data_IF_883204045528
#
_entry.id   IF_883204045528
#
_cell.length_a   1.000
_cell.length_b   1.000
_cell.length_c   1.000
_cell.angle_alpha   90.00
_cell.angle_beta   90.00
_cell.angle_gamma   90.00
#
_symmetry.space_group_name_H-M   'P 1'
#
loop_
_entity.id
_entity.type
_entity.pdbx_description
1 polymer ?
#
# COMPACT_ATOMS: atom_id res chain seq x y z
N UNK A 1 -25.59 -1.05 33.05
CA UNK A 1 -24.02 -1.26 33.29
C UNK A 1 -23.10 -1.15 32.07
N UNK A 2 -23.80 -0.34 30.93
CA UNK A 2 -22.88 0.13 29.82
C UNK A 2 -23.20 1.51 29.19
N UNK A 3 -22.64 2.45 29.88
CA UNK A 3 -22.89 3.84 29.72
C UNK A 3 -22.33 3.68 28.49
N UNK A 4 -23.02 4.38 27.02
CA UNK A 4 -22.67 4.65 25.91
C UNK A 4 -21.29 5.87 26.15
N UNK A 5 -20.26 5.35 26.16
CA UNK A 5 -19.17 5.92 25.65
C UNK A 5 -19.26 6.31 24.37
N UNK A 6 -19.73 7.72 24.14
CA UNK A 6 -19.57 8.86 22.81
C UNK A 6 -17.73 8.85 22.15
N UNK A 7 -17.71 7.95 21.20
CA UNK A 7 -16.31 8.36 20.60
C UNK A 7 -16.09 9.61 20.91
N UNK A 8 -16.99 10.59 20.95
CA UNK A 8 -16.38 12.22 21.05
C UNK A 8 -15.75 12.54 22.59
N UNK A 9 -16.20 11.96 23.52
CA UNK A 9 -14.86 12.07 24.76
C UNK A 9 -14.06 11.35 24.92
N UNK A 10 -13.57 10.54 23.73
CA UNK A 10 -12.32 9.85 23.67
C UNK A 10 -11.62 10.65 23.24
N UNK A 11 -11.94 11.64 22.21
CA UNK A 11 -11.40 12.42 21.83
C UNK A 11 -11.29 13.64 22.45
N UNK A 12 -11.48 13.77 23.94
CA UNK A 12 -11.22 15.34 24.28
C UNK A 12 -10.47 15.56 25.03
N UNK A 13 -9.96 14.60 25.27
CA UNK A 13 -7.95 14.29 26.16
C UNK A 13 -6.96 13.99 24.87
N UNK A 14 -6.97 14.35 23.72
CA UNK A 14 -6.04 14.44 23.04
C UNK A 14 -5.73 16.11 22.80
N UNK A 15 -4.15 16.12 22.87
CA UNK A 15 -3.32 17.00 23.12
C UNK A 15 -3.91 18.07 21.92
N UNK A 16 -4.38 19.57 21.83
CA UNK A 16 -5.13 20.56 21.48
C UNK A 16 -4.42 20.25 19.91
N UNK A 17 -4.51 19.74 18.93
CA UNK A 17 -3.63 20.08 17.30
C UNK A 17 -4.20 18.80 16.76
N UNK A 18 -4.75 17.46 17.50
CA UNK A 18 -4.93 16.23 16.60
C UNK A 18 -6.33 16.39 16.33
N UNK A 19 -6.69 16.64 14.90
CA UNK A 19 -8.26 16.19 13.95
C UNK A 19 -8.14 14.73 14.53
N UNK A 20 -9.24 14.34 14.91
CA UNK A 20 -9.83 13.05 14.70
C UNK A 20 -9.56 12.43 13.77
N UNK A 21 -9.53 12.39 12.52
CA UNK A 21 -8.90 12.44 11.00
C UNK A 21 -7.51 11.99 11.08
N UNK A 22 -6.76 12.27 11.98
CA UNK A 22 -5.30 12.61 11.57
C UNK A 22 -4.82 11.50 12.36
N UNK A 23 -5.82 11.14 13.26
CA UNK A 23 -5.12 9.79 14.75
C UNK A 23 -6.13 9.23 13.82
N UNK A 24 -6.94 9.15 12.95
CA UNK A 24 -6.87 7.76 12.20
C UNK A 24 -6.21 7.44 11.09
N UNK A 25 -5.69 8.49 10.41
CA UNK A 25 -4.73 8.22 9.20
C UNK A 25 -3.01 7.68 9.88
N UNK A 26 -2.82 7.60 11.09
CA UNK A 26 -1.99 7.28 11.99
C UNK A 26 -2.10 5.96 12.03
N UNK A 27 -2.84 5.35 12.48
CA UNK A 27 -3.52 3.57 12.44
C UNK A 27 -3.58 3.24 10.67
N UNK A 28 -2.76 3.73 9.46
CA UNK A 28 -2.51 2.71 9.17
C UNK A 28 -1.68 2.19 9.04
N UNK A 29 -2.01 0.72 9.51
CA UNK A 29 -1.78 -0.48 9.86
C UNK A 29 -1.52 -0.95 8.87
N UNK A 30 0.00 -0.59 8.37
CA UNK A 30 0.88 -1.57 7.18
C UNK A 30 0.58 -3.29 7.53
N UNK A 31 -0.11 -3.66 7.14
CA UNK A 31 -0.19 -4.78 7.08
C UNK A 31 0.60 -5.47 5.76
N UNK A 32 2.08 -4.99 5.78
CA UNK A 32 3.40 -5.73 5.50
C UNK A 32 3.47 -7.35 6.09
N UNK A 33 2.76 -8.00 5.23
CA UNK A 33 2.88 -9.20 5.39
C UNK A 33 3.82 -9.96 4.59
N UNK A 34 5.20 -9.84 5.28
CA UNK A 34 6.10 -10.33 4.54
C UNK A 34 6.06 -11.24 3.61
N UNK A 35 5.80 -11.05 2.67
CA UNK A 35 5.85 -12.14 1.52
C UNK A 35 6.95 -12.19 1.64
N UNK A 36 7.73 -13.91 1.83
CA UNK A 36 9.18 -14.07 1.39
C UNK A 36 8.86 -14.30 -0.11
N UNK A 37 9.41 -13.18 -0.51
CA UNK A 37 9.86 -13.65 -2.19
C UNK A 37 10.57 -14.92 -1.82
N UNK A 38 10.65 -15.84 -2.47
CA UNK A 38 11.45 -17.07 -2.86
C UNK A 38 12.25 -15.94 -3.82
N UNK A 39 13.55 -15.80 -3.57
CA UNK A 39 14.48 -15.52 -5.02
C UNK A 39 14.18 -17.09 -5.63
N UNK A 40 13.41 -17.15 -6.66
CA UNK A 40 13.69 -18.00 -7.81
C UNK A 40 14.73 -18.41 -8.47
N UNK A 41 15.77 -18.75 -7.48
CA UNK A 41 17.01 -19.65 -7.69
C UNK A 41 16.69 -20.40 -8.60
N UNK A 42 17.55 -20.04 -10.00
CA UNK A 42 17.44 -20.71 -11.02
C UNK A 42 17.66 -22.27 -10.93
N UNK A 43 16.93 -23.34 -10.92
CA UNK A 43 17.26 -24.64 -10.51
C UNK A 43 18.40 -25.17 -11.16
N UNK A 44 19.75 -25.58 -10.50
CA UNK A 44 20.71 -26.20 -10.84
C UNK A 44 20.82 -26.90 -12.15
N UNK A 45 21.71 -26.71 -13.51
CA UNK A 45 20.98 -27.60 -14.22
C UNK A 45 21.61 -28.94 -14.23
N UNK A 46 20.32 -29.22 -13.85
CA UNK A 46 20.22 -30.90 -14.26
C UNK A 46 19.99 -31.84 -15.40
N UNK A 47 20.60 -31.70 -15.68
CA UNK A 47 20.23 -33.15 -17.30
C UNK A 47 18.78 -33.89 -17.40
N UNK A 48 18.32 -33.61 -18.27
CA UNK A 48 17.26 -34.56 -18.08
C UNK A 48 17.28 -35.78 -18.58
N UNK A 49 16.92 -36.75 -17.70
CA UNK A 49 16.91 -38.11 -17.98
C UNK A 49 15.52 -37.82 -19.06
N UNK A 50 15.88 -38.78 -20.22
CA UNK A 50 15.02 -38.78 -21.50
C UNK A 50 13.67 -39.83 -21.12
N UNK A 51 12.41 -38.90 -21.34
CA UNK A 51 11.29 -40.09 -21.09
C UNK A 51 10.84 -40.03 -22.29
N UNK A 52 10.40 -41.13 -22.92
CA UNK A 52 9.82 -41.18 -24.30
C UNK A 52 9.43 -40.53 -25.08
N UNK A 53 10.38 -40.00 -26.49
CA UNK A 53 9.71 -38.86 -26.91
C UNK A 53 7.95 -39.09 -27.66
N UNK A 54 7.69 -39.76 -27.75
CA UNK A 54 5.96 -39.98 -28.46
C UNK A 54 5.09 -39.47 -27.48
N UNK A 55 4.79 -40.46 -26.36
CA UNK A 55 4.10 -39.55 -25.17
C UNK A 55 4.47 -38.21 -25.03
N UNK A 56 5.06 -38.31 -24.83
CA UNK A 56 5.37 -36.56 -24.43
C UNK A 56 4.90 -35.11 -25.67
N UNK A 57 4.87 -35.90 -26.46
CA UNK A 57 4.31 -35.01 -28.30
C UNK A 57 2.98 -35.10 -28.04
N UNK A 58 1.88 -35.84 -28.09
CA UNK A 58 0.70 -36.43 -27.90
C UNK A 58 0.39 -35.86 -26.62
N UNK A 59 1.08 -36.25 -25.03
CA UNK A 59 0.40 -35.21 -24.11
C UNK A 59 0.39 -33.85 -24.18
N UNK A 60 1.56 -33.17 -24.61
CA UNK A 60 1.36 -31.67 -25.45
C UNK A 60 0.80 -31.72 -26.37
N UNK A 61 0.17 -31.88 -27.34
CA UNK A 61 -1.02 -31.65 -28.67
C UNK A 61 -1.92 -32.32 -27.81
N UNK A 62 -2.81 -32.75 -27.35
CA UNK A 62 -3.60 -32.80 -26.36
C UNK A 62 -3.64 -31.53 -25.21
N UNK A 63 -2.92 -31.45 -24.48
CA UNK A 63 -2.94 -30.11 -23.50
C UNK A 63 -2.87 -28.50 -24.59
N UNK A 64 -2.65 -28.69 -25.54
CA UNK A 64 -2.37 -27.58 -26.75
C UNK A 64 -4.38 -27.62 -27.05
N UNK A 65 -4.50 -28.72 -27.25
CA UNK A 65 -6.06 -28.39 -27.79
C UNK A 65 -7.02 -27.77 -26.63
N UNK A 66 -6.88 -28.40 -25.53
CA UNK A 66 -7.42 -28.08 -24.15
C UNK A 66 -7.40 -26.45 -23.97
N UNK A 67 -6.15 -25.80 -24.35
CA UNK A 67 -5.66 -24.78 -24.03
C UNK A 67 -6.28 -23.46 -25.47
N UNK A 68 -6.03 -24.53 -26.37
CA UNK A 68 -6.80 -23.19 -27.90
C UNK A 68 -8.28 -22.96 -27.82
N UNK A 69 -9.30 -24.34 -26.88
CA UNK A 69 -10.64 -25.06 -26.48
C UNK A 69 -10.70 -23.44 -25.22
N UNK A 70 -10.30 -23.16 -24.58
CA UNK A 70 -10.00 -22.69 -23.38
C UNK A 70 -9.94 -20.88 -24.00
N UNK A 71 -8.90 -20.65 -25.00
CA UNK A 71 -9.09 -19.45 -25.89
C UNK A 71 -9.94 -18.98 -26.23
N UNK A 72 -10.76 -20.20 -27.29
CA UNK A 72 -11.96 -19.63 -27.86
C UNK A 72 -13.24 -19.20 -27.06
N UNK A 73 -13.10 -20.31 -25.89
CA UNK A 73 -14.81 -19.85 -25.05
C UNK A 73 -14.10 -18.82 -24.41
N UNK A 74 -12.56 -17.98 -24.12
CA UNK A 74 -12.33 -16.61 -23.47
C UNK A 74 -12.49 -15.63 -24.45
N UNK A 75 -12.61 -16.11 -26.08
CA UNK A 75 -12.92 -14.89 -27.30
C UNK A 75 -14.45 -15.19 -27.24
N UNK A 76 -15.50 -16.14 -27.04
CA UNK A 76 -16.85 -16.05 -27.11
C UNK A 76 -17.32 -14.81 -25.87
N UNK A 77 -16.54 -15.17 -24.57
CA UNK A 77 -17.11 -14.23 -23.90
C UNK A 77 -16.70 -13.00 -23.87
N UNK A 78 -15.68 -12.39 -24.09
CA UNK A 78 -15.01 -11.09 -24.80
C UNK A 78 -15.96 -10.64 -25.72
N UNK A 79 -16.63 -11.61 -26.84
CA UNK A 79 -17.21 -11.35 -27.63
C UNK A 79 -18.63 -10.52 -27.77
N UNK A 80 -19.52 -11.00 -26.70
CA UNK A 80 -20.56 -11.08 -26.19
C UNK A 80 -20.56 -9.48 -25.91
N UNK A 81 -19.94 -8.65 -25.40
CA UNK A 81 -19.63 -7.42 -24.48
C UNK A 81 -19.06 -6.62 -25.74
N UNK A 82 -18.24 -6.73 -26.59
CA UNK A 82 -17.72 -6.25 -27.53
C UNK A 82 -18.29 -5.56 -28.53
N UNK A 83 -19.28 -6.58 -28.97
CA UNK A 83 -20.09 -6.51 -30.30
C UNK A 83 -21.49 -5.87 -30.10
N UNK A 84 -22.04 -5.35 -29.22
CA UNK A 84 -23.23 -4.71 -28.79
C UNK A 84 -22.92 -3.43 -28.56
N UNK A 85 -22.03 -2.88 -29.03
CA UNK A 85 -22.05 -1.03 -29.85
C UNK A 85 -22.76 -1.02 -30.87
N UNK A 86 -23.68 -0.57 -31.12
CA UNK A 86 -24.87 -0.37 -32.52
C UNK A 86 -23.97 0.99 -33.27
N UNK A 87 -22.87 1.30 -32.76
CA UNK A 87 -21.84 2.46 -33.33
C UNK A 87 -20.44 1.86 -33.36
N UNK A 88 -20.03 1.63 -34.18
CA UNK A 88 -18.99 0.96 -34.94
C UNK A 88 -17.72 1.63 -33.44
N UNK A 89 -17.36 1.84 -32.38
CA UNK A 89 -16.63 2.34 -30.98
C UNK A 89 -16.23 1.13 -30.88
N UNK A 90 -15.00 1.30 -30.16
CA UNK A 90 -13.83 0.42 -29.34
C UNK A 90 -14.56 0.52 -28.24
N UNK A 91 -14.74 -0.37 -27.31
CA UNK A 91 -15.32 -0.19 -26.11
C UNK A 91 -13.89 -0.59 -24.94
N UNK A 92 -13.61 0.54 -24.28
CA UNK A 92 -12.24 0.04 -23.31
C UNK A 92 -12.65 -1.16 -22.40
N UNK A 93 -11.99 -2.06 -22.43
CA UNK A 93 -12.53 -3.18 -21.26
C UNK A 93 -11.38 -2.63 -20.33
N UNK A 94 -12.03 -2.65 -18.99
CA UNK A 94 -11.71 -2.45 -17.35
C UNK A 94 -11.19 -4.18 -16.69
N UNK A 95 -10.29 -3.81 -16.42
CA UNK A 95 -10.10 -4.91 -15.31
C UNK A 95 -10.84 -5.70 -14.39
N UNK A 96 -11.78 -6.29 -14.44
CA UNK A 96 -11.85 -6.94 -13.45
C UNK A 96 -11.78 -8.67 -13.19
N UNK A 97 -11.09 -8.62 -11.78
CA UNK A 97 -10.99 -10.05 -11.80
C UNK A 97 -11.68 -11.09 -10.55
N UNK A 98 -12.53 -10.46 -10.03
CA UNK A 98 -13.70 -11.25 -9.41
C UNK A 98 -14.86 -11.49 -10.24
N UNK A 99 -15.14 -11.24 -11.55
CA UNK A 99 -15.68 -11.36 -12.02
C UNK A 99 -15.71 -12.69 -12.80
N UNK A 100 -15.82 -14.02 -12.78
CA UNK A 100 -16.16 -14.96 -13.39
C UNK A 100 -16.39 -15.48 -15.13
N UNK A 101 -17.61 -14.33 -15.11
CA UNK A 101 -18.37 -14.12 -16.70
C UNK A 101 -17.69 -13.53 -17.13
N UNK A 102 -16.69 -12.93 -17.56
CA UNK A 102 -15.91 -11.56 -17.71
C UNK A 102 -14.86 -12.08 -18.90
N UNK A 103 -14.40 -13.06 -18.52
CA UNK A 103 -13.57 -13.97 -19.32
C UNK A 103 -12.00 -13.66 -19.34
N UNK A 104 -11.70 -12.39 -18.39
CA UNK A 104 -10.52 -11.69 -17.88
C UNK A 104 -9.52 -12.29 -17.50
N UNK A 105 -9.52 -13.05 -16.69
CA UNK A 105 -9.26 -14.17 -15.99
C UNK A 105 -8.73 -15.26 -16.63
N UNK A 106 -9.45 -15.69 -16.98
CA UNK A 106 -9.23 -16.58 -18.02
C UNK A 106 -8.59 -16.60 -19.53
N UNK A 107 -8.38 -15.15 -20.03
CA UNK A 107 -7.77 -15.27 -20.87
C UNK A 107 -6.12 -14.81 -20.88
N UNK A 108 -5.79 -14.43 -19.60
CA UNK A 108 -4.71 -14.13 -18.73
C UNK A 108 -4.16 -15.38 -18.47
N UNK A 109 -4.87 -16.29 -18.06
CA UNK A 109 -4.41 -17.96 -18.08
C UNK A 109 -3.42 -17.91 -19.28
N UNK A 110 -4.61 -18.23 -20.10
CA UNK A 110 -4.55 -19.15 -21.20
C UNK A 110 -3.09 -18.46 -22.05
N UNK A 111 -3.06 -17.19 -22.29
CA UNK A 111 -2.06 -16.22 -22.72
C UNK A 111 -0.42 -16.40 -22.12
N UNK A 112 -0.84 -16.52 -20.41
CA UNK A 112 0.69 -16.68 -19.59
C UNK A 112 1.02 -18.33 -19.77
N UNK A 113 0.17 -19.18 -19.92
CA UNK A 113 0.71 -20.82 -20.30
C UNK A 113 1.02 -20.70 -21.17
N UNK A 114 0.15 -20.35 -22.79
CA UNK A 114 1.23 -20.74 -23.54
C UNK A 114 2.45 -19.72 -23.81
N UNK A 115 2.50 -18.85 -23.05
CA UNK A 115 3.77 -18.20 -23.15
C UNK A 115 5.31 -18.90 -22.08
N UNK A 116 4.11 -19.63 -20.49
CA UNK A 116 4.88 -20.60 -20.38
C UNK A 116 6.03 -21.94 -21.13
N UNK A 117 4.83 -22.50 -21.51
CA UNK A 117 5.18 -23.45 -22.33
C UNK A 117 6.06 -23.26 -23.29
N UNK A 118 6.23 -21.93 -23.98
CA UNK A 118 7.13 -21.89 -24.95
C UNK A 118 8.70 -21.71 -24.41
N UNK A 119 8.67 -21.24 -23.19
CA UNK A 119 9.86 -21.55 -22.47
C UNK A 119 10.42 -22.12 -21.35
N UNK A 120 9.40 -23.28 -21.33
CA UNK A 120 9.41 -24.79 -20.34
C UNK A 120 9.45 -24.09 -18.99
N UNK A 121 8.51 -23.40 -18.80
CA UNK A 121 8.18 -22.53 -17.55
C UNK A 121 6.76 -23.37 -17.28
N UNK A 122 6.92 -24.17 -15.88
CA UNK A 122 5.51 -24.15 -15.44
C UNK A 122 4.74 -23.61 -15.57
N UNK A 123 3.12 -24.49 -16.05
CA UNK A 123 2.19 -23.75 -16.07
C UNK A 123 1.09 -23.15 -14.61
N UNK A 124 0.26 -22.15 -14.54
CA UNK A 124 -0.54 -21.79 -13.58
C UNK A 124 -1.79 -22.30 -13.85
N UNK A 125 -2.69 -22.23 -13.07
CA UNK A 125 -4.21 -22.63 -12.77
C UNK A 125 -4.62 -20.85 -12.56
N UNK A 126 -6.08 -21.15 -12.65
CA UNK A 126 -6.50 -19.48 -12.99
C UNK A 126 -6.65 -19.21 -11.56
N UNK A 127 -6.81 -19.91 -10.33
CA UNK A 127 -6.80 -19.34 -9.17
C UNK A 127 -5.10 -18.35 -8.93
N UNK A 128 -4.00 -18.90 -9.04
CA UNK A 128 -2.62 -18.51 -9.07
C UNK A 128 -2.35 -17.14 -10.15
N UNK A 129 -3.15 -17.66 -11.23
CA UNK A 129 -2.83 -16.42 -12.12
C UNK A 129 -4.24 -14.70 -11.39
N UNK A 130 -5.28 -15.51 -11.22
CA UNK A 130 -5.80 -14.11 -10.50
C UNK A 130 -5.08 -13.80 -9.46
N UNK A 131 -4.45 -14.98 -8.29
CA UNK A 131 -4.11 -14.05 -7.19
C UNK A 131 -2.81 -13.05 -7.49
N UNK A 132 -1.80 -13.59 -8.84
CA UNK A 132 -0.70 -12.11 -9.33
C UNK A 132 -1.34 -11.55 -9.67
N UNK A 133 -2.30 -11.92 -11.00
CA UNK A 133 -2.43 -10.58 -12.04
C UNK A 133 -3.56 -9.56 -11.38
N UNK A 134 -4.12 -10.29 -10.60
CA UNK A 134 -5.14 -9.08 -9.65
C UNK A 134 -4.84 -8.72 -8.11
N UNK A 135 -3.16 -9.08 -8.20
CA UNK A 135 -2.51 -8.37 -6.89
C UNK A 135 -3.35 -8.83 -5.63
N UNK A 136 -4.33 -9.73 -5.35
CA UNK A 136 -4.68 -10.48 -3.99
C UNK A 136 -3.74 -10.23 -2.73
N UNK A 137 -4.18 -9.40 -1.80
CA UNK A 137 -3.62 -9.26 -0.39
C UNK A 137 -4.32 -10.61 -0.22
N UNK A 138 -3.55 -11.47 0.57
CA UNK A 138 -4.12 -12.62 1.33
C UNK A 138 -4.49 -12.25 2.54
N UNK A 139 -5.81 -12.32 2.97
CA UNK A 139 -6.51 -11.97 4.06
C UNK A 139 -7.35 -12.78 4.91
N UNK A 140 -6.97 -12.99 6.64
CA UNK A 140 -8.09 -14.26 7.01
C UNK A 140 -8.64 -13.52 8.39
N UNK A 141 -9.64 -13.77 9.10
CA UNK A 141 -10.43 -12.93 10.17
C UNK A 141 -9.98 -13.25 11.31
N UNK A 142 -8.94 -14.28 11.69
CA UNK A 142 -8.08 -14.52 12.42
C UNK A 142 -6.61 -13.67 12.98
N UNK A 143 -5.87 -13.24 11.91
CA UNK A 143 -5.19 -11.77 12.02
C UNK A 143 -6.07 -10.85 12.64
N UNK A 144 -6.84 -10.64 11.57
CA UNK A 144 -7.63 -9.01 11.69
C UNK A 144 -8.58 -8.98 13.21
N UNK A 145 -8.78 -10.07 13.74
CA UNK A 145 -9.04 -10.16 15.34
C UNK A 145 -7.86 -10.50 16.14
N UNK A 146 -6.64 -11.03 16.07
CA UNK A 146 -5.92 -10.37 16.92
C UNK A 146 -5.18 -8.96 16.69
N UNK A 147 -5.21 -8.31 15.48
CA UNK A 147 -4.54 -7.13 15.33
C UNK A 147 -5.36 -5.94 15.92
N UNK A 148 -7.05 -6.01 15.85
CA UNK A 148 -7.83 -5.08 16.13
C UNK A 148 -7.75 -4.94 17.70
N UNK A 149 -7.82 -6.13 18.66
CA UNK A 149 -7.59 -6.93 20.12
C UNK A 149 -6.32 -5.84 20.09
N UNK A 150 -5.04 -6.02 19.98
CA UNK A 150 -3.85 -5.34 20.12
C UNK A 150 -4.02 -3.55 20.43
N UNK A 151 -4.74 -3.12 18.68
CA UNK A 151 -5.09 -1.79 18.94
C UNK A 151 -5.56 -1.33 19.97
N UNK A 152 -6.93 -2.31 20.31
CA UNK A 152 -7.82 -1.90 21.12
C UNK A 152 -7.00 -1.36 22.30
N UNK A 153 -5.74 -2.42 23.09
CA UNK A 153 -5.25 -2.12 24.17
C UNK A 153 -4.45 -0.92 24.07
N UNK A 154 -3.82 -0.59 23.20
CA UNK A 154 -2.72 0.65 23.02
C UNK A 154 -3.75 1.65 22.67
N UNK A 155 -4.92 1.84 22.66
CA UNK A 155 -6.28 3.07 22.44
C UNK A 155 -6.47 3.54 23.98
N UNK A 156 -6.47 1.99 24.93
CA UNK A 156 -6.58 2.10 26.25
C UNK A 156 -5.66 3.01 26.68
N UNK A 157 -4.32 2.92 26.62
CA UNK A 157 -3.82 3.89 27.05
C UNK A 157 -3.08 4.75 26.77
N UNK A 158 -3.53 4.81 25.12
CA UNK A 158 -3.58 6.56 24.65
C UNK A 158 -4.53 7.16 25.65
N UNK A 159 -5.44 6.52 25.67
CA UNK A 159 -6.91 7.40 26.84
C UNK A 159 -6.32 8.02 27.97
N UNK A 160 -5.32 6.71 28.75
CA UNK A 160 -4.90 7.10 30.12
C UNK A 160 -3.70 7.72 29.56
N UNK A 161 -3.37 8.39 28.96
CA UNK A 161 -1.63 9.53 28.84
C UNK A 161 -1.26 9.00 29.05
N UNK A 162 -0.89 8.10 29.08
CA UNK A 162 0.74 6.89 29.20
C UNK A 162 1.93 7.67 28.47
N UNK A 163 3.01 7.48 29.42
CA UNK A 163 4.01 7.79 28.54
C UNK A 163 4.59 6.57 27.38
N UNK A 164 5.70 7.25 26.66
CA UNK A 164 5.73 6.57 25.34
C UNK A 164 6.46 5.08 25.71
N UNK A 165 7.15 5.01 26.81
CA UNK A 165 7.64 4.19 27.37
C UNK A 165 6.30 2.46 27.64
N UNK A 166 5.49 2.71 27.81
CA UNK A 166 4.05 2.00 28.04
C UNK A 166 3.70 1.75 26.57
N UNK A 167 3.74 2.23 25.55
CA UNK A 167 3.16 2.08 24.76
C UNK A 167 4.18 0.73 23.33
N UNK A 168 3.03 0.15 22.53
CA UNK A 168 4.33 -1.44 22.34
C UNK A 168 3.93 -1.58 20.66
N UNK A 169 4.79 -1.17 19.49
CA UNK A 169 4.34 -1.54 18.37
C UNK A 169 4.62 -3.51 18.63
N UNK A 170 3.36 -3.95 18.07
CA UNK A 170 3.05 -5.05 17.77
C UNK A 170 3.39 -5.78 16.52
N UNK A 171 4.29 -7.32 16.47
CA UNK A 171 4.67 -7.98 15.35
C UNK A 171 3.92 -9.32 15.57
N UNK A 172 3.20 -9.55 14.44
CA UNK A 172 2.17 -10.77 14.74
C UNK A 172 2.38 -11.63 13.49
N UNK A 173 3.01 -13.06 13.45
CA UNK A 173 2.77 -13.97 12.42
C UNK A 173 2.17 -14.87 13.25
N UNK A 174 1.08 -15.71 12.71
CA UNK A 174 -0.26 -16.86 13.30
C UNK A 174 0.50 -18.28 12.80
N UNK A 175 1.05 -18.10 11.68
CA UNK A 175 1.60 -19.57 11.04
C UNK A 175 2.62 -20.00 12.23
N UNK A 176 3.84 -19.22 12.00
CA UNK A 176 4.74 -19.57 13.08
C UNK A 176 4.44 -18.75 14.25
N UNK A 177 3.69 -19.34 15.07
CA UNK A 177 2.89 -18.54 16.65
C UNK A 177 3.59 -17.86 17.35
N UNK A 178 4.20 -16.75 16.82
CA UNK A 178 5.20 -15.64 16.64
C UNK A 178 4.63 -14.26 17.06
N UNK A 179 4.75 -13.69 18.42
CA UNK A 179 4.70 -12.69 18.79
C UNK A 179 5.75 -11.67 18.98
N UNK A 180 6.02 -10.46 18.46
CA UNK A 180 7.05 -9.61 19.73
C UNK A 180 6.39 -8.38 19.60
N UNK A 181 6.75 -7.38 20.59
CA UNK A 181 6.51 -6.24 20.79
C UNK A 181 8.16 -5.35 21.02
N UNK A 182 7.88 -4.27 20.50
CA UNK A 182 9.00 -3.25 20.61
C UNK A 182 8.58 -1.98 20.83
N UNK A 183 9.44 -0.79 21.33
CA UNK A 183 8.76 0.22 22.31
C UNK A 183 8.87 0.98 20.66
N UNK A 184 7.84 1.94 20.68
CA UNK A 184 7.95 3.05 19.63
C UNK A 184 9.60 3.86 19.65
N UNK A 185 9.85 4.12 18.76
CA UNK A 185 11.07 5.27 18.81
C UNK A 185 10.75 6.34 19.08
N UNK A 186 11.64 7.55 19.70
CA UNK A 186 11.07 8.85 19.76
C UNK A 186 11.03 9.39 18.27
N UNK A 187 10.62 10.73 18.29
CA UNK A 187 10.17 11.61 17.65
C UNK A 187 11.91 11.76 17.51
N UNK A 188 12.43 11.83 15.74
CA UNK A 188 13.94 12.49 15.57
C UNK A 188 13.83 14.07 15.52
N UNK A 189 14.80 14.16 16.53
CA UNK A 189 14.84 15.68 16.41
C UNK A 189 15.96 16.56 15.66
N UNK A 190 15.34 17.34 14.77
CA UNK A 190 16.80 17.57 13.31
C UNK A 190 16.85 19.89 14.33
N UNK A 191 18.11 19.47 14.73
CA UNK A 191 18.91 20.71 15.33
C UNK A 191 18.46 21.89 14.20
N UNK A 192 18.32 23.19 14.95
CA UNK A 192 18.19 24.02 13.80
C UNK A 192 19.02 25.34 14.49
N UNK A 193 19.92 25.28 13.32
CA UNK A 193 20.95 26.55 13.89
C UNK A 193 22.04 26.01 14.67
N UNK A 194 22.94 26.90 15.03
CA UNK A 194 23.46 27.69 16.36
C UNK A 194 22.40 27.41 17.66
N UNK A 195 20.94 27.77 17.60
CA UNK A 195 20.30 28.34 18.93
C UNK A 195 19.86 27.48 19.77
N UNK A 196 20.42 26.03 19.65
CA UNK A 196 20.37 24.57 20.50
C UNK A 196 18.45 24.56 20.51
N UNK A 197 17.87 24.92 19.50
CA UNK A 197 17.00 24.53 19.26
C UNK A 197 16.29 23.31 17.93
N UNK A 198 15.62 22.31 18.56
CA UNK A 198 14.76 21.25 17.42
C UNK A 198 13.87 21.38 17.10
N UNK A 199 13.34 20.40 16.03
CA UNK A 199 12.57 20.73 15.17
C UNK A 199 12.21 19.28 15.43
N UNK A 200 10.74 18.70 15.44
CA UNK A 200 10.56 17.35 15.20
C UNK A 200 9.24 17.07 14.18
N UNK A 201 8.92 15.67 13.59
CA UNK A 201 7.67 15.74 12.83
C UNK A 201 6.21 16.45 13.08
N UNK A 202 6.61 16.32 14.71
CA UNK A 202 5.28 16.91 15.04
C UNK A 202 5.16 18.69 15.60
N UNK A 203 6.28 19.08 15.24
CA UNK A 203 5.99 20.56 15.05
C UNK A 203 5.45 21.25 14.41
N UNK A 204 5.22 22.36 14.08
CA UNK A 204 4.60 23.20 13.08
C UNK A 204 4.80 24.79 13.57
N UNK A 205 4.84 25.56 12.54
CA UNK A 205 4.38 26.67 12.48
C UNK A 205 2.98 26.91 12.27
N UNK A 206 2.75 28.12 13.37
CA UNK A 206 1.62 28.59 13.35
C UNK A 206 1.42 30.21 12.65
N UNK A 207 1.65 30.46 12.03
CA UNK A 207 1.39 31.79 11.52
C UNK A 207 -0.11 32.52 11.78
N UNK A 208 -0.32 33.41 12.57
CA UNK A 208 -1.66 33.95 12.58
C UNK A 208 -1.39 35.68 11.45
N UNK A 209 -2.80 35.01 11.23
CA UNK A 209 -2.67 36.41 9.82
C UNK A 209 -4.01 35.97 9.08
N UNK A 210 -4.67 37.39 9.28
CA UNK A 210 -5.62 38.11 8.36
C UNK A 210 -5.33 37.18 6.31
N UNK A 211 -6.32 36.70 6.18
CA UNK A 211 -6.08 35.88 4.92
C UNK A 211 -5.92 36.75 3.57
N UNK A 212 -6.30 38.02 4.10
CA UNK A 212 -6.11 39.50 2.98
C UNK A 212 -4.47 40.20 3.23
N UNK A 213 -3.98 39.77 3.87
CA UNK A 213 -2.81 40.76 4.27
C UNK A 213 -1.41 40.20 4.24
N UNK A 214 -1.03 39.03 4.01
CA UNK A 214 0.74 38.48 4.24
C UNK A 214 0.58 38.07 2.95
N UNK A 215 2.13 38.90 2.75
CA UNK A 215 2.92 38.93 1.77
C UNK A 215 3.95 37.36 1.67
N UNK A 216 4.18 37.11 0.54
CA UNK A 216 5.26 35.63 0.85
C UNK A 216 6.65 36.46 1.60
N UNK A 217 6.73 37.90 1.11
CA UNK A 217 7.98 38.48 1.85
C UNK A 217 7.78 38.90 3.23
N UNK A 218 6.89 39.03 4.33
CA UNK A 218 6.28 39.48 5.18
C UNK A 218 6.48 37.87 6.23
N UNK A 219 5.65 36.30 5.23
CA UNK A 219 6.58 35.57 5.66
C UNK A 219 7.52 34.87 6.04
N UNK A 220 8.07 35.02 4.78
CA UNK A 220 9.92 35.17 5.08
C UNK A 220 10.60 35.37 6.35
N UNK A 221 10.24 36.77 6.42
CA UNK A 221 10.68 37.93 7.82
C UNK A 221 9.87 37.00 8.75
N UNK A 222 8.69 36.91 8.58
CA UNK A 222 8.70 36.26 10.23
C UNK A 222 9.26 34.91 10.51
N UNK A 223 9.21 33.97 10.06
CA UNK A 223 9.57 32.82 9.63
C UNK A 223 11.17 33.13 10.43
N UNK A 224 11.96 33.83 9.59
CA UNK A 224 13.08 34.01 10.21
C UNK A 224 13.62 34.88 12.22
N UNK A 225 12.83 35.75 11.57
CA UNK A 225 12.65 36.13 13.08
C UNK A 225 12.32 35.13 14.15
N UNK A 226 10.93 34.04 14.28
CA UNK A 226 11.11 33.63 14.96
C UNK A 226 12.13 32.47 15.26
N UNK A 227 13.10 32.11 14.33
CA UNK A 227 14.04 31.07 14.47
C UNK A 227 15.59 31.75 15.12
N UNK A 228 15.22 33.31 14.78
CA UNK A 228 16.72 33.91 15.28
C UNK A 228 18.14 33.79 14.31
N UNK A 229 19.18 35.13 14.75
CA UNK A 229 19.76 35.19 13.60
C UNK A 229 20.37 34.16 12.81
N UNK A 230 20.45 33.72 11.66
CA UNK A 230 21.16 33.05 10.78
C UNK A 230 20.78 31.70 10.25
N UNK A 231 19.07 32.01 10.59
CA UNK A 231 18.55 30.85 9.52
C UNK A 231 17.83 32.21 8.44
N UNK A 232 17.85 31.54 7.13
CA UNK A 232 17.59 32.28 5.81
C UNK A 232 16.13 31.32 5.60
N UNK A 233 14.96 31.65 4.76
CA UNK A 233 13.89 30.79 3.84
C UNK A 233 14.65 30.88 2.80
N UNK A 234 14.84 29.55 2.31
CA UNK A 234 15.28 29.03 0.90
C UNK A 234 14.49 28.75 -0.31
N UNK A 235 13.26 27.55 0.08
CA UNK A 235 12.50 27.96 -0.31
C UNK A 235 11.02 27.34 0.14
N UNK A 236 9.97 27.76 -0.11
CA UNK A 236 8.60 27.50 0.28
C UNK A 236 7.72 26.99 -0.98
N UNK A 237 7.32 25.55 -0.47
CA UNK A 237 5.96 24.72 -1.26
C UNK A 237 4.64 25.02 -0.86
N UNK A 238 3.97 24.44 -1.50
CA UNK A 238 2.28 24.50 -1.27
C UNK A 238 2.24 23.32 -2.27
N UNK A 239 1.98 21.82 -1.45
CA UNK A 239 1.77 20.83 -2.56
C UNK A 239 3.05 20.76 -3.39
N UNK A 240 2.41 19.77 -4.32
CA UNK A 240 3.71 20.03 -5.44
C UNK A 240 3.94 21.43 -5.99
N UNK A 241 3.70 22.81 -6.01
CA UNK A 241 4.27 23.74 -6.90
C UNK A 241 4.89 24.16 -5.27
N UNK A 242 5.76 25.23 -6.14
CA UNK A 242 7.09 25.71 -5.71
C UNK A 242 6.73 27.09 -6.15
N UNK A 243 5.92 27.78 -4.57
CA UNK A 243 5.60 29.42 -4.44
C UNK A 243 6.87 30.05 -3.79
N UNK A 244 8.39 30.03 -3.82
CA UNK A 244 9.40 31.15 -3.70
C UNK A 244 10.35 30.02 -3.33
N UNK A 245 11.25 30.40 -3.88
CA UNK A 245 12.92 29.88 -3.70
C UNK A 245 14.05 31.04 -3.76
N UNK A 246 14.82 31.28 -3.06
CA UNK A 246 15.70 32.18 -3.23
C UNK A 246 16.58 32.36 -4.21
N UNK A 247 16.86 31.33 -5.26
CA UNK A 247 17.52 31.17 -6.28
C UNK A 247 16.71 31.88 -7.20
N UNK A 248 15.28 31.62 -7.40
CA UNK A 248 14.21 32.01 -8.47
C UNK A 248 14.60 33.87 -8.61
N UNK A 249 15.10 34.56 -7.81
CA UNK A 249 15.11 36.07 -7.26
C UNK A 249 16.57 36.19 -8.26
N UNK A 250 16.73 36.40 -10.10
CA UNK A 250 17.97 37.49 -10.16
C UNK A 250 17.33 37.95 -10.81
#
# INVERSE_FOLDING_TARGET
>A
WLRRVRLKEVFRHLPQGLQPTDALKSILVIVQAVNHSGAMTPPGSASPEKAPREEAAAAGEEALEDLRAALKGAEEHLSTELLLSKENVLVELEFEKDDAANGHVAFVTAASNLRARAYGIPEADELATKRVAGKIVPALATTTAVVAGLVGLELIKLAQGKPLEAHRNGFVNLAEPFLAFSEPAPAERTPIGATGRSFTLWDRFEVAAPAAALTVGALCARLEAAFGPGLRVSSLGWGGLLVYADFLGG
#
